data_IF_886595865915
#
_entry.id   IF_886595865915
#
_cell.length_a   1.000
_cell.length_b   1.000
_cell.length_c   1.000
_cell.angle_alpha   90.00
_cell.angle_beta   90.00
_cell.angle_gamma   90.00
#
_symmetry.space_group_name_H-M   'P 1'
#
loop_
_entity.id
_entity.type
_entity.pdbx_description
1 polymer ?
#
# COMPACT_ATOMS: atom_id res chain seq x y z
N UNK A 1 45.66 -34.08 12.46
CA UNK A 1 45.62 -33.99 14.09
C UNK A 1 45.40 -32.34 13.89
N UNK A 2 45.67 -31.72 12.77
CA UNK A 2 45.08 -30.43 12.98
C UNK A 2 43.81 -29.66 12.95
N UNK A 3 42.90 -30.26 11.94
CA UNK A 3 42.01 -29.67 11.89
C UNK A 3 40.70 -29.95 12.55
N UNK A 4 41.29 -30.36 13.63
CA UNK A 4 39.76 -30.85 14.63
C UNK A 4 40.53 -29.42 15.67
N UNK A 5 41.20 -28.91 16.11
CA UNK A 5 41.75 -27.71 16.75
C UNK A 5 41.17 -26.53 16.06
N UNK A 6 41.31 -26.24 14.60
CA UNK A 6 40.28 -25.49 14.23
C UNK A 6 38.96 -25.37 14.35
N UNK A 7 37.90 -26.45 14.09
CA UNK A 7 37.19 -26.19 14.53
C UNK A 7 36.44 -26.69 15.89
N UNK A 8 37.30 -26.59 16.85
CA UNK A 8 37.30 -26.37 18.36
C UNK A 8 37.37 -24.26 18.79
N UNK A 9 38.38 -24.37 17.91
CA UNK A 9 38.43 -22.92 18.25
C UNK A 9 37.10 -21.95 17.48
N UNK A 10 36.51 -22.51 16.47
CA UNK A 10 35.82 -21.56 16.10
C UNK A 10 34.49 -22.27 16.81
N UNK A 11 34.26 -22.94 17.24
CA UNK A 11 33.06 -23.49 18.52
C UNK A 11 32.63 -22.43 19.64
N UNK A 12 34.47 -22.65 20.29
CA UNK A 12 34.75 -21.97 21.69
C UNK A 12 33.96 -20.27 21.34
N UNK A 13 34.93 -19.67 20.15
CA UNK A 13 34.75 -18.42 19.70
C UNK A 13 32.88 -18.12 19.79
N UNK A 14 32.05 -19.26 18.64
CA UNK A 14 30.97 -18.91 18.61
C UNK A 14 30.39 -19.08 20.18
N UNK A 15 30.93 -19.94 21.00
CA UNK A 15 30.48 -19.79 21.96
C UNK A 15 30.04 -18.52 23.05
N UNK A 16 31.37 -18.01 22.71
CA UNK A 16 32.10 -17.01 23.65
C UNK A 16 31.44 -15.65 23.25
N UNK A 17 31.36 -15.51 21.83
CA UNK A 17 30.41 -14.79 21.14
C UNK A 17 28.66 -14.67 21.90
N UNK A 18 28.29 -16.11 22.14
CA UNK A 18 27.12 -16.35 22.33
C UNK A 18 26.69 -16.35 23.56
N UNK A 19 27.82 -16.39 24.75
CA UNK A 19 27.25 -16.08 25.97
C UNK A 19 27.71 -14.85 26.45
N UNK A 20 28.73 -13.62 25.62
CA UNK A 20 29.01 -12.13 25.66
C UNK A 20 27.46 -11.67 25.57
N UNK A 21 26.90 -12.12 24.28
CA UNK A 21 25.73 -11.71 23.59
C UNK A 21 24.33 -11.95 25.07
N UNK A 22 24.23 -12.99 25.88
CA UNK A 22 23.42 -13.61 26.53
C UNK A 22 23.99 -12.40 27.87
N UNK A 23 24.99 -12.00 28.54
CA UNK A 23 25.50 -11.39 29.66
C UNK A 23 25.22 -10.01 29.44
N UNK A 24 25.04 -9.25 28.13
CA UNK A 24 25.03 -7.92 27.36
C UNK A 24 23.67 -8.41 27.50
N UNK A 25 22.82 -9.14 27.48
CA UNK A 25 21.49 -9.02 27.29
C UNK A 25 20.58 -8.98 28.78
N UNK A 26 21.44 -9.69 29.50
CA UNK A 26 21.29 -9.51 30.97
C UNK A 26 21.59 -7.90 31.60
N UNK A 27 22.59 -7.83 30.96
CA UNK A 27 22.65 -6.54 31.83
C UNK A 27 22.49 -5.41 30.95
N UNK A 28 21.88 -5.08 30.21
CA UNK A 28 21.17 -4.43 28.89
C UNK A 28 19.30 -3.90 29.22
N UNK A 29 19.21 -4.36 30.53
CA UNK A 29 17.64 -3.81 30.39
C UNK A 29 17.44 -2.00 31.32
N UNK A 30 17.59 -1.12 30.70
CA UNK A 30 17.63 -0.67 31.14
C UNK A 30 16.23 -0.28 31.92
N UNK A 31 16.43 0.54 33.22
CA UNK A 31 15.25 0.37 34.33
C UNK A 31 13.91 1.17 34.00
N UNK A 32 13.56 1.82 32.71
CA UNK A 32 12.60 2.53 32.14
C UNK A 32 12.14 1.90 30.82
N UNK A 33 12.25 0.85 30.67
CA UNK A 33 11.81 0.32 29.60
C UNK A 33 9.99 -0.08 29.79
N UNK A 34 8.90 0.24 29.02
CA UNK A 34 7.75 -0.70 29.33
C UNK A 34 7.64 -2.14 29.45
N UNK A 35 7.02 -2.70 30.36
CA UNK A 35 6.33 -4.10 30.54
C UNK A 35 6.99 -4.89 28.74
N UNK A 36 7.45 -5.77 29.18
CA UNK A 36 7.94 -6.98 28.60
C UNK A 36 7.18 -8.04 28.53
N UNK A 37 6.84 -9.18 27.91
CA UNK A 37 6.80 -10.37 27.98
C UNK A 37 8.39 -11.09 27.86
N UNK A 38 8.28 -12.50 28.83
CA UNK A 38 9.64 -13.06 28.28
C UNK A 38 9.90 -13.47 26.74
N UNK A 39 11.10 -12.94 26.47
CA UNK A 39 11.47 -13.00 25.54
C UNK A 39 12.84 -14.23 25.07
N UNK A 40 13.10 -14.58 23.92
CA UNK A 40 13.70 -15.48 23.55
C UNK A 40 15.50 -14.78 23.25
N UNK A 41 16.25 -15.53 23.14
CA UNK A 41 17.72 -14.66 22.68
C UNK A 41 17.49 -14.59 21.07
N UNK A 42 18.34 -13.58 20.30
CA UNK A 42 18.18 -13.74 19.14
C UNK A 42 17.21 -13.44 18.36
N UNK A 43 15.91 -13.81 18.47
CA UNK A 43 14.64 -13.72 18.14
C UNK A 43 13.31 -12.96 18.50
N UNK A 44 14.15 -12.49 19.81
CA UNK A 44 13.11 -12.09 20.83
C UNK A 44 11.79 -12.53 21.21
N UNK A 45 10.32 -11.43 20.27
CA UNK A 45 9.14 -11.83 20.63
C UNK A 45 8.78 -12.50 19.78
N UNK A 46 9.19 -12.90 18.37
CA UNK A 46 8.86 -13.09 17.27
C UNK A 46 7.95 -14.79 17.42
N UNK A 47 8.79 -15.23 18.08
CA UNK A 47 7.47 -16.77 18.78
C UNK A 47 6.77 -16.35 19.27
N UNK A 48 5.99 -15.45 19.88
CA UNK A 48 5.26 -15.09 20.28
C UNK A 48 3.85 -14.57 19.27
N UNK A 49 4.26 -14.67 18.13
CA UNK A 49 3.68 -13.55 17.31
C UNK A 49 2.56 -14.46 16.42
N UNK A 50 1.51 -14.89 16.52
CA UNK A 50 0.47 -15.74 15.87
C UNK A 50 0.06 -14.54 14.36
N UNK A 51 -0.40 -15.32 13.15
CA UNK A 51 -1.58 -14.33 12.47
C UNK A 51 -2.83 -14.56 12.70
N UNK A 52 -4.01 -13.56 12.91
CA UNK A 52 -3.38 -12.19 12.53
C UNK A 52 -2.55 -11.37 13.84
N UNK A 53 -1.66 -10.61 13.00
CA UNK A 53 -0.49 -10.30 13.96
C UNK A 53 -1.28 -9.26 15.30
N UNK A 54 -2.32 -8.21 14.42
CA UNK A 54 -3.11 -7.44 15.79
C UNK A 54 -3.90 -8.31 16.76
N UNK A 55 -4.15 -9.65 16.90
CA UNK A 55 -5.08 -10.34 17.81
C UNK A 55 -4.17 -10.55 18.57
N UNK A 56 -2.73 -11.47 18.38
CA UNK A 56 -1.71 -11.80 19.43
C UNK A 56 -1.51 -10.48 20.01
N UNK A 57 -0.90 -9.25 19.34
CA UNK A 57 -0.45 -8.21 19.88
C UNK A 57 -2.04 -7.84 21.22
N UNK A 58 -2.98 -7.73 21.00
CA UNK A 58 -4.05 -7.56 22.12
C UNK A 58 -4.24 -8.52 22.88
N UNK A 59 -3.86 -9.20 22.62
CA UNK A 59 -3.67 -10.79 23.73
C UNK A 59 -2.72 -10.08 24.41
N UNK A 60 -1.27 -9.99 24.05
CA UNK A 60 -0.01 -9.77 24.84
C UNK A 60 -0.57 -8.65 25.68
N UNK A 61 -1.18 -7.15 24.75
CA UNK A 61 -1.80 -5.75 25.95
C UNK A 61 -2.45 -6.40 26.84
N UNK A 62 -3.15 -7.35 26.52
CA UNK A 62 -4.27 -7.52 28.19
C UNK A 62 -4.02 -8.43 29.04
N UNK A 63 -2.78 -9.18 28.76
CA UNK A 63 -2.03 -9.73 29.37
C UNK A 63 -0.83 -9.01 30.25
N UNK A 64 0.19 -7.73 29.47
CA UNK A 64 1.14 -7.27 30.29
C UNK A 64 0.75 -5.73 30.11
N UNK A 65 -0.13 -5.38 30.11
CA UNK A 65 -0.52 -3.53 29.94
C UNK A 65 -0.77 -2.94 28.35
N UNK A 66 -0.97 -1.80 28.56
CA UNK A 66 -1.50 -0.99 27.27
C UNK A 66 -0.15 -0.34 26.45
N UNK A 67 0.89 -0.75 27.34
CA UNK A 67 2.03 0.32 26.32
C UNK A 67 3.28 -1.22 26.66
N UNK A 68 3.55 -1.86 25.45
CA UNK A 68 4.37 -3.05 25.72
C UNK A 68 5.78 -3.01 24.80
N UNK A 69 7.03 -3.35 25.74
CA UNK A 69 8.00 -3.49 24.54
C UNK A 69 8.54 -4.52 24.00
N UNK A 70 8.46 -5.24 23.40
CA UNK A 70 8.75 -6.13 22.18
C UNK A 70 10.19 -5.92 21.64
N UNK A 71 10.22 -7.02 20.86
CA UNK A 71 11.61 -7.12 19.88
C UNK A 71 11.42 -8.22 18.86
N UNK A 72 11.39 -7.48 17.37
CA UNK A 72 11.25 -8.54 16.63
C UNK A 72 12.76 -8.90 15.50
N UNK A 73 13.27 -9.97 16.16
CA UNK A 73 14.60 -9.96 15.88
C UNK A 73 15.82 -9.00 16.54
N UNK A 74 16.29 -8.43 15.48
CA UNK A 74 16.90 -7.21 16.39
C UNK A 74 16.09 -5.55 16.14
N UNK A 75 15.20 -6.07 15.69
CA UNK A 75 14.03 -4.62 15.98
C UNK A 75 13.14 -4.32 17.35
N UNK A 76 13.45 -3.32 17.48
CA UNK A 76 12.86 -2.69 18.93
C UNK A 76 11.21 -2.03 18.45
N UNK A 77 10.55 -2.65 19.36
CA UNK A 77 8.97 -2.27 18.73
C UNK A 77 8.44 -1.70 20.28
N UNK A 78 7.60 -0.68 19.74
CA UNK A 78 6.78 -0.64 20.91
C UNK A 78 5.12 -0.53 20.50
N UNK A 79 4.36 -1.54 21.23
CA UNK A 79 3.29 -1.71 21.09
C UNK A 79 2.14 -0.75 22.15
N UNK A 80 1.43 -0.26 21.51
CA UNK A 80 0.45 0.70 22.21
C UNK A 80 -0.83 0.43 21.73
N UNK A 81 -1.82 0.45 22.79
CA UNK A 81 -2.87 -0.10 22.88
C UNK A 81 -4.09 0.31 23.99
N UNK A 82 -3.32 1.55 24.87
CA UNK A 82 -4.40 3.00 24.97
C UNK A 82 -4.79 4.23 24.50
N UNK A 83 -5.72 4.59 24.35
CA UNK A 83 -6.16 5.78 23.23
C UNK A 83 -5.89 6.95 23.91
N UNK A 84 -5.25 7.32 25.36
CA UNK A 84 -4.73 8.26 25.85
C UNK A 84 -3.17 8.75 25.28
N UNK A 85 -2.77 7.01 25.74
CA UNK A 85 -0.88 7.14 24.54
C UNK A 85 -0.94 7.07 23.18
N UNK A 86 -2.00 6.80 22.50
CA UNK A 86 -2.01 6.79 20.96
C UNK A 86 -2.69 8.56 20.84
N UNK A 87 -3.03 9.12 21.23
CA UNK A 87 -3.55 10.50 21.41
C UNK A 87 -2.14 11.14 21.67
N UNK A 88 -1.33 11.03 22.88
CA UNK A 88 0.11 11.31 23.11
C UNK A 88 1.52 11.36 22.00
N UNK A 89 0.92 10.08 21.26
CA UNK A 89 1.84 9.75 20.45
C UNK A 89 1.84 10.65 18.87
N UNK A 90 0.23 10.84 18.70
CA UNK A 90 -0.36 11.09 17.36
C UNK A 90 -0.74 12.87 17.36
N UNK A 91 -0.45 13.28 18.60
CA UNK A 91 -0.45 14.88 19.10
C UNK A 91 0.47 15.66 19.22
N UNK A 92 0.77 15.57 20.42
CA UNK A 92 1.92 16.09 21.42
C UNK A 92 3.40 15.32 21.15
N UNK A 93 3.43 14.44 20.91
CA UNK A 93 4.68 13.88 20.20
C UNK A 93 4.40 13.00 18.67
N UNK A 94 3.55 13.82 17.56
CA UNK A 94 3.32 13.52 16.23
C UNK A 94 4.88 13.26 15.90
N UNK A 95 5.48 14.82 15.22
CA UNK A 95 6.76 14.65 14.41
C UNK A 95 7.93 13.70 14.71
N UNK A 96 7.72 12.86 16.45
CA UNK A 96 9.17 11.68 16.99
C UNK A 96 8.23 10.48 15.94
N UNK A 97 7.41 10.79 16.14
CA UNK A 97 6.51 8.85 15.99
C UNK A 97 6.27 9.56 14.52
N UNK A 98 6.32 10.36 13.87
CA UNK A 98 6.35 10.07 12.23
C UNK A 98 7.19 9.51 11.37
N UNK A 99 8.03 8.88 11.79
CA UNK A 99 9.32 8.37 10.97
C UNK A 99 8.51 6.80 10.54
N UNK A 100 9.66 6.56 9.25
CA UNK A 100 8.94 5.37 8.56
C UNK A 100 10.21 4.25 9.19
N UNK A 101 10.19 2.83 9.42
CA UNK A 101 11.01 1.85 9.55
C UNK A 101 11.50 1.81 8.43
N UNK A 102 12.76 1.43 8.11
CA UNK A 102 13.23 0.88 6.56
C UNK A 102 12.88 -0.60 6.47
N UNK A 103 12.39 -0.89 5.53
CA UNK A 103 12.39 -2.26 4.99
C UNK A 103 12.33 -2.45 3.67
N UNK A 104 12.82 -3.85 3.48
CA UNK A 104 13.01 -4.79 1.88
C UNK A 104 12.24 -3.91 0.76
N UNK A 105 11.12 -4.03 1.08
CA UNK A 105 10.06 -4.12 0.63
C UNK A 105 9.62 -2.07 0.21
N UNK A 106 10.52 -1.19 1.03
CA UNK A 106 10.56 0.08 1.13
C UNK A 106 11.65 0.38 0.44
N UNK A 107 12.90 -0.36 0.63
CA UNK A 107 13.78 -0.57 -0.80
C UNK A 107 13.42 -0.48 -2.01
N UNK A 108 12.94 -1.70 -2.43
CA UNK A 108 12.79 -2.29 -3.34
C UNK A 108 11.77 -2.65 -4.13
N UNK A 109 10.54 -2.04 -3.54
CA UNK A 109 9.21 -1.50 -4.44
C UNK A 109 8.42 0.27 -3.91
N UNK A 110 9.34 0.91 -3.19
CA UNK A 110 9.08 2.22 -2.90
C UNK A 110 10.03 3.12 -3.34
N UNK A 111 10.62 3.11 -4.16
CA UNK A 111 11.74 3.77 -4.79
C UNK A 111 13.08 4.11 -3.76
N UNK A 112 13.30 3.30 -2.88
CA UNK A 112 13.81 3.76 -1.79
C UNK A 112 13.60 4.24 -0.88
N UNK A 113 12.13 3.73 -0.22
CA UNK A 113 11.31 4.79 0.35
C UNK A 113 11.15 6.10 0.31
N UNK A 114 10.91 6.18 -0.85
CA UNK A 114 10.94 7.75 -1.41
C UNK A 114 9.32 7.90 -1.38
N UNK A 115 7.83 7.09 -1.43
CA UNK A 115 6.61 7.28 -1.56
C UNK A 115 6.37 7.89 -0.44
N UNK A 116 4.80 8.62 -0.10
CA UNK A 116 4.42 9.01 0.91
C UNK A 116 3.76 7.76 1.73
N UNK A 117 3.92 6.73 1.75
CA UNK A 117 3.57 5.42 2.84
C UNK A 117 5.21 5.16 3.55
N UNK A 118 6.26 5.38 2.92
CA UNK A 118 7.24 4.39 3.60
C UNK A 118 8.28 5.52 4.03
N UNK A 119 8.27 7.20 3.12
CA UNK A 119 9.22 7.94 3.67
C UNK A 119 9.06 8.43 5.16
N UNK A 120 10.36 8.66 5.64
CA UNK A 120 10.40 9.18 6.96
C UNK A 120 10.36 10.62 7.15
N UNK A 121 9.42 11.58 8.08
CA UNK A 121 9.00 12.80 8.37
C UNK A 121 10.46 13.56 7.75
N UNK A 122 9.94 14.44 6.88
CA UNK A 122 11.39 14.95 6.60
C UNK A 122 11.31 16.25 5.28
N UNK A 123 11.79 16.76 5.10
CA UNK A 123 11.10 18.16 4.03
C UNK A 123 11.03 17.37 2.48
N UNK A 124 11.24 16.23 2.11
CA UNK A 124 10.76 15.43 1.05
C UNK A 124 9.25 15.03 1.49
N UNK A 125 9.21 14.39 2.97
CA UNK A 125 7.71 14.16 2.86
C UNK A 125 6.65 14.95 3.20
N UNK A 126 7.36 16.13 3.33
CA UNK A 126 5.90 17.45 4.01
C UNK A 126 5.74 17.76 2.61
N UNK A 127 6.93 17.90 1.32
CA UNK A 127 6.64 18.53 -0.25
C UNK A 127 5.42 17.45 -0.40
N UNK A 128 5.50 15.71 -0.30
CA UNK A 128 4.42 15.40 -0.63
C UNK A 128 3.67 14.87 -0.26
N UNK A 129 3.22 15.33 1.10
CA UNK A 129 2.25 15.97 1.97
C UNK A 129 1.35 17.54 1.06
N UNK A 130 2.01 18.15 1.30
CA UNK A 130 1.67 19.32 0.40
C UNK A 130 0.80 19.23 -0.52
N UNK A 131 1.97 18.65 -1.80
CA UNK A 131 1.40 18.48 -3.10
C UNK A 131 -0.20 17.27 -3.21
N UNK A 132 -0.19 16.24 -2.45
CA UNK A 132 -1.32 15.88 -2.21
C UNK A 132 -2.77 16.63 -1.41
N UNK A 133 -2.37 16.92 -0.99
CA UNK A 133 -3.23 17.50 0.16
C UNK A 133 -4.20 19.17 -0.74
N UNK A 134 -2.78 19.40 -1.15
CA UNK A 134 -3.33 21.25 -2.01
C UNK A 134 -3.84 20.83 -3.34
N UNK A 135 -2.50 19.92 -3.94
CA UNK A 135 -2.91 19.95 -5.70
C UNK A 135 -4.04 19.14 -5.56
N UNK A 136 -3.71 17.91 -5.37
CA UNK A 136 -4.30 16.46 -5.91
C UNK A 136 -5.62 16.26 -5.31
N UNK A 137 -5.88 16.74 -3.85
CA UNK A 137 -7.06 16.34 -2.82
C UNK A 137 -7.88 17.62 -2.56
N UNK A 138 -7.48 18.54 -2.84
CA UNK A 138 -8.44 19.87 -2.18
C UNK A 138 -10.16 19.46 -2.52
N UNK A 139 -10.49 20.20 -1.80
CA UNK A 139 -11.70 20.10 -1.64
C UNK A 139 -12.39 20.81 -3.24
N UNK A 140 -11.71 21.34 -3.79
CA UNK A 140 -12.01 22.46 -5.39
C UNK A 140 -11.39 20.85 -6.38
N UNK A 141 -10.70 20.29 -6.21
CA UNK A 141 -10.24 19.51 -7.08
C UNK A 141 -10.78 18.30 -6.85
N UNK A 142 -11.60 17.64 -5.59
CA UNK A 142 -12.33 16.19 -5.75
C UNK A 142 -13.50 16.83 -6.10
N UNK A 143 -14.09 18.14 -6.21
CA UNK A 143 -15.26 18.64 -6.79
C UNK A 143 -15.30 18.35 -8.51
N UNK A 144 -14.30 18.64 -9.05
CA UNK A 144 -13.95 18.85 -10.58
C UNK A 144 -14.12 17.38 -11.33
N UNK A 145 -14.32 16.24 -10.22
CA UNK A 145 -14.18 14.92 -10.41
C UNK A 145 -15.48 14.44 -10.34
N UNK A 146 -16.72 14.98 -9.54
CA UNK A 146 -17.63 15.00 -9.50
C UNK A 146 -18.67 13.99 -10.46
N UNK A 147 -18.85 14.52 -11.76
CA UNK A 147 -19.30 14.32 -12.63
C UNK A 147 -18.74 12.75 -13.39
N UNK A 148 -17.61 12.35 -13.02
CA UNK A 148 -16.75 11.43 -13.27
C UNK A 148 -17.04 9.85 -12.39
N UNK A 149 -17.37 10.40 -10.92
CA UNK A 149 -17.77 9.89 -9.58
C UNK A 149 -18.81 9.11 -10.02
N UNK A 150 -19.73 9.61 -10.61
CA UNK A 150 -21.42 9.66 -10.77
C UNK A 150 -21.46 9.18 -11.85
N UNK A 151 -20.92 9.24 -12.61
CA UNK A 151 -20.63 8.18 -13.92
C UNK A 151 -20.28 6.52 -13.68
N UNK A 152 -19.28 6.47 -12.74
CA UNK A 152 -18.94 4.64 -12.42
C UNK A 152 -19.88 4.42 -11.42
N UNK A 153 -20.43 5.49 -10.94
CA UNK A 153 -21.65 4.79 -9.80
C UNK A 153 -23.02 4.19 -10.59
N UNK A 154 -23.31 5.32 -11.56
CA UNK A 154 -24.58 4.76 -12.66
C UNK A 154 -23.98 3.82 -13.69
N UNK A 155 -22.84 3.40 -13.69
CA UNK A 155 -22.40 2.30 -14.65
C UNK A 155 -22.74 0.95 -14.17
N UNK A 156 -22.28 1.17 -12.30
CA UNK A 156 -22.33 -0.31 -11.25
C UNK A 156 -23.86 -0.13 -11.25
N UNK A 157 -25.09 0.38 -11.23
CA UNK A 157 -26.00 0.52 -10.99
C UNK A 157 -27.05 0.13 -12.45
N UNK A 158 -26.11 0.55 -13.27
CA UNK A 158 -26.68 -0.18 -14.56
C UNK A 158 -26.34 -1.64 -14.61
N UNK A 159 -25.08 -2.22 -14.25
CA UNK A 159 -24.89 -3.50 -14.62
C UNK A 159 -25.74 -4.15 -13.24
N UNK A 160 -25.93 -3.90 -12.01
CA UNK A 160 -26.65 -4.48 -11.28
C UNK A 160 -28.22 -4.45 -11.85
N UNK A 161 -28.59 -3.34 -12.15
CA UNK A 161 -30.22 -3.51 -12.80
C UNK A 161 -30.31 -4.57 -14.05
N UNK A 162 -29.47 -5.03 -15.19
CA UNK A 162 -29.25 -5.80 -15.76
C UNK A 162 -29.43 -7.29 -15.55
N UNK A 163 -28.39 -7.65 -14.62
CA UNK A 163 -28.25 -8.85 -14.08
C UNK A 163 -28.93 -9.43 -13.25
N UNK A 164 -30.19 -8.82 -12.32
CA UNK A 164 -31.15 -8.51 -11.39
C UNK A 164 -32.57 -8.33 -12.14
N UNK A 165 -32.67 -8.12 -13.56
CA UNK A 165 -34.17 -7.72 -14.05
C UNK A 165 -34.91 -8.69 -14.27
N UNK A 166 -33.92 -10.24 -14.90
CA UNK A 166 -35.21 -11.16 -14.89
C UNK A 166 -35.49 -11.86 -13.35
N UNK A 167 -34.08 -11.87 -12.36
CA UNK A 167 -34.50 -12.76 -11.15
C UNK A 167 -33.30 -12.35 -10.40
N UNK A 168 -33.41 -12.56 -8.60
CA UNK A 168 -32.85 -11.93 -7.94
C UNK A 168 -31.39 -12.76 -7.76
N UNK A 169 -30.25 -12.02 -8.10
CA UNK A 169 -29.41 -12.09 -8.62
C UNK A 169 -28.25 -12.14 -7.43
N UNK A 170 -27.39 -13.51 -7.50
CA UNK A 170 -26.31 -13.18 -6.10
C UNK A 170 -25.25 -11.95 -6.80
N UNK A 171 -24.87 -11.11 -5.87
CA UNK A 171 -23.78 -9.72 -5.99
C UNK A 171 -22.53 -9.84 -5.18
N UNK A 172 -21.86 -10.07 -5.75
CA UNK A 172 -20.76 -9.92 -4.32
C UNK A 172 -20.02 -8.41 -4.73
N UNK A 173 -20.37 -7.99 -3.54
CA UNK A 173 -20.68 -6.10 -3.49
C UNK A 173 -19.32 -6.01 -3.07
N UNK A 174 -18.13 -6.58 -2.01
CA UNK A 174 -16.75 -5.96 -2.55
C UNK A 174 -16.19 -6.03 -3.42
N UNK A 175 -16.43 -7.20 -4.35
CA UNK A 175 -15.93 -7.28 -6.13
C UNK A 175 -16.77 -6.01 -6.61
N UNK A 176 -17.86 -5.71 -6.55
CA UNK A 176 -18.21 -4.39 -7.02
C UNK A 176 -18.19 -3.06 -6.51
N UNK A 177 -17.60 -2.90 -5.01
CA UNK A 177 -16.85 -2.03 -4.45
C UNK A 177 -15.73 -1.79 -4.80
N UNK A 178 -14.98 -2.79 -4.58
CA UNK A 178 -13.45 -2.77 -5.25
C UNK A 178 -13.34 -2.16 -6.45
N UNK A 179 -13.78 -2.77 -7.44
CA UNK A 179 -13.61 -2.62 -9.24
C UNK A 179 -14.28 -0.97 -9.22
N UNK A 180 -15.11 -0.54 -8.65
CA UNK A 180 -16.02 1.06 -8.68
C UNK A 180 -15.26 2.05 -8.30
N UNK A 181 -14.02 1.56 -6.65
CA UNK A 181 -13.47 2.64 -6.10
C UNK A 181 -12.01 2.57 -7.39
N UNK A 182 -11.89 1.21 -7.64
CA UNK A 182 -10.40 1.42 -8.52
C UNK A 182 -10.79 2.15 -9.96
N UNK A 183 -11.66 2.05 -10.19
CA UNK A 183 -12.08 2.77 -11.69
C UNK A 183 -11.80 3.79 -11.15
N UNK A 184 -12.78 4.47 -10.30
CA UNK A 184 -12.99 5.96 -9.67
C UNK A 184 -11.33 6.69 -9.41
N UNK A 185 -10.41 5.83 -8.77
CA UNK A 185 -9.18 6.46 -8.93
C UNK A 185 -8.53 6.59 -9.70
N UNK A 186 -8.79 5.50 -11.24
CA UNK A 186 -7.58 5.66 -12.26
C UNK A 186 -8.15 6.72 -13.28
N UNK A 187 -9.60 6.79 -13.12
CA UNK A 187 -10.11 7.70 -14.27
C UNK A 187 -9.89 9.24 -13.40
N UNK A 188 -9.89 9.23 -12.25
CA UNK A 188 -9.03 10.50 -11.67
C UNK A 188 -7.43 10.39 -11.90
N UNK A 189 -6.66 9.65 -11.96
CA UNK A 189 -5.39 9.65 -11.99
C UNK A 189 -4.88 10.11 -13.60
N UNK A 190 -4.92 8.90 -14.35
CA UNK A 190 -5.02 8.65 -16.05
C UNK A 190 -6.39 9.15 -16.62
N UNK A 191 -7.41 8.79 -16.06
CA UNK A 191 -8.50 9.14 -17.37
C UNK A 191 -8.93 8.09 -17.51
N UNK A 192 -8.66 6.87 -17.38
CA UNK A 192 -8.51 5.30 -17.86
C UNK A 192 -9.22 4.29 -16.70
N UNK A 193 -10.15 3.66 -17.28
CA UNK A 193 -10.37 2.31 -16.54
C UNK A 193 -9.91 0.97 -16.88
N UNK A 194 -9.87 0.41 -15.90
CA UNK A 194 -8.83 -1.01 -15.90
C UNK A 194 -9.71 -1.94 -15.56
N UNK A 195 -10.85 -2.07 -14.75
CA UNK A 195 -11.94 -2.94 -14.55
C UNK A 195 -13.42 -2.82 -15.43
N UNK A 196 -14.15 -4.28 -15.62
CA UNK A 196 -15.66 -4.21 -16.00
C UNK A 196 -15.67 -4.64 -17.29
N UNK A 197 -16.89 -5.35 -18.11
CA UNK A 197 -17.20 -6.19 -18.56
C UNK A 197 -16.86 -5.44 -20.11
N UNK A 198 -16.52 -4.60 -20.70
CA UNK A 198 -16.26 -3.47 -21.35
C UNK A 198 -14.80 -3.41 -21.50
N UNK A 199 -13.83 -3.65 -20.72
CA UNK A 199 -12.82 -3.31 -20.48
C UNK A 199 -11.87 -4.67 -20.50
N UNK A 200 -11.47 -5.00 -22.25
CA UNK A 200 -10.99 -5.91 -23.09
C UNK A 200 -9.24 -5.38 -22.82
N UNK A 201 -9.15 -4.96 -22.46
CA UNK A 201 -7.91 -4.09 -23.24
C UNK A 201 -6.04 -4.63 -22.15
N UNK A 202 -5.02 -5.34 -23.54
CA UNK A 202 -4.14 -6.11 -22.71
C UNK A 202 -3.62 -5.44 -21.92
N UNK A 203 -3.66 -4.14 -22.10
CA UNK A 203 -3.09 -2.95 -21.28
C UNK A 203 -3.21 -3.36 -19.66
N UNK A 204 -4.62 -3.58 -19.36
CA UNK A 204 -5.52 -3.92 -18.20
C UNK A 204 -5.38 -4.88 -17.70
N UNK A 205 -5.25 -5.92 -18.30
CA UNK A 205 -4.85 -7.03 -17.96
C UNK A 205 -3.40 -7.04 -17.04
N UNK A 206 -2.56 -6.90 -17.77
CA UNK A 206 -1.32 -6.55 -17.24
C UNK A 206 -0.82 -5.44 -16.34
N UNK A 207 -1.84 -4.58 -16.11
CA UNK A 207 -1.80 -3.62 -14.95
C UNK A 207 -2.22 -4.24 -13.66
N UNK A 208 -3.52 -5.13 -13.74
CA UNK A 208 -4.35 -5.56 -12.41
C UNK A 208 -3.34 -6.82 -11.91
N UNK A 209 -2.25 -7.73 -12.80
CA UNK A 209 -1.79 -8.88 -12.32
C UNK A 209 -0.73 -7.92 -11.64
N UNK A 210 0.22 -6.81 -11.83
CA UNK A 210 1.07 -6.38 -11.15
C UNK A 210 0.40 -5.46 -10.08
N UNK A 211 0.03 -4.66 -10.18
CA UNK A 211 -1.04 -4.50 -8.44
C UNK A 211 -1.01 -5.72 -7.21
N UNK A 212 -1.87 -6.68 -8.38
CA UNK A 212 -1.97 -7.86 -7.58
C UNK A 212 -0.47 -8.25 -7.00
N UNK A 213 0.50 -8.64 -7.44
CA UNK A 213 1.77 -8.84 -7.23
C UNK A 213 2.22 -7.94 -6.28
N UNK A 214 2.72 -6.72 -6.49
CA UNK A 214 2.80 -5.82 -5.46
C UNK A 214 2.52 -5.54 -4.28
N UNK A 215 1.08 -5.95 -4.45
CA UNK A 215 0.54 -5.62 -2.65
C UNK A 215 0.39 -7.46 -1.93
N UNK A 216 0.76 -8.67 -2.32
CA UNK A 216 1.40 -9.97 -2.37
C UNK A 216 2.77 -9.55 -1.70
N UNK A 217 3.24 -9.16 -2.34
CA UNK A 217 5.12 -8.75 -1.73
C UNK A 217 5.07 -8.11 -1.19
N UNK A 218 3.86 -6.42 -0.67
CA UNK A 218 4.44 -5.56 0.46
C UNK A 218 3.64 -5.94 1.54
N UNK A 219 2.68 -6.44 1.67
CA UNK A 219 2.14 -7.49 2.64
C UNK A 219 2.51 -8.55 3.43
N UNK A 220 3.45 -8.93 2.84
CA UNK A 220 4.48 -10.53 3.14
C UNK A 220 5.22 -9.90 4.27
N UNK A 221 5.05 -10.40 5.64
CA UNK A 221 6.23 -10.01 6.64
C UNK A 221 7.36 -10.98 6.06
N UNK A 222 8.28 -10.23 6.03
CA UNK A 222 9.71 -10.53 5.55
C UNK A 222 10.63 -10.85 6.63
N UNK A 223 11.41 -11.67 6.50
CA UNK A 223 12.43 -12.07 7.58
C UNK A 223 13.37 -11.39 7.91
N UNK A 224 13.68 -10.73 6.38
CA UNK A 224 14.64 -9.88 5.94
C UNK A 224 14.80 -8.95 7.00
N UNK A 225 13.25 -8.27 7.35
CA UNK A 225 13.21 -7.22 7.87
C UNK A 225 13.86 -6.93 9.53
N UNK A 226 13.66 -8.82 9.76
CA UNK A 226 13.74 -8.82 11.65
C UNK A 226 15.25 -9.01 11.74
N UNK A 227 16.12 -9.68 10.36
CA UNK A 227 17.08 -9.99 10.59
C UNK A 227 18.35 -9.84 9.78
N UNK A 228 18.94 -9.09 9.73
CA UNK A 228 19.82 -8.42 8.93
C UNK A 228 20.81 -9.10 8.00
N UNK A 229 21.32 -10.12 9.00
CA UNK A 229 22.19 -11.37 8.51
C UNK A 229 21.65 -12.20 7.18
N UNK A 230 20.14 -12.07 7.34
CA UNK A 230 19.61 -12.89 5.92
C UNK A 230 19.27 -12.40 5.34
N UNK A 231 19.86 -10.95 4.79
CA UNK A 231 20.36 -9.65 3.61
C UNK A 231 21.07 -10.33 2.70
N UNK A 232 21.93 -11.00 3.11
CA UNK A 232 23.44 -11.43 2.45
C UNK A 232 23.02 -12.71 1.90
N UNK A 233 21.88 -12.81 2.12
CA UNK A 233 21.09 -14.67 1.23
C UNK A 233 19.85 -14.46 0.75
N UNK A 234 19.66 -14.38 -0.48
CA UNK A 234 17.99 -13.94 -0.91
C UNK A 234 17.66 -15.37 -0.90
N UNK A 235 17.75 -15.94 0.33
CA UNK A 235 17.05 -17.12 0.27
C UNK A 235 15.51 -18.10 -0.11
N UNK A 236 14.81 -17.01 -0.66
CA UNK A 236 13.51 -17.21 -1.26
C UNK A 236 13.97 -16.56 -2.32
N UNK A 237 14.02 -16.03 -3.32
CA UNK A 237 14.22 -15.10 -4.52
C UNK A 237 13.30 -13.79 -4.41
N UNK A 238 13.12 -13.45 -3.21
CA UNK A 238 12.33 -12.50 -3.11
C UNK A 238 12.81 -10.95 -3.39
N UNK A 239 13.90 -10.77 -2.90
CA UNK A 239 14.62 -9.38 -3.50
C UNK A 239 14.29 -9.12 -4.76
N UNK A 240 14.46 -10.77 -5.20
CA UNK A 240 15.10 -10.58 -7.31
C UNK A 240 13.81 -10.60 -7.64
N UNK A 241 12.85 -11.27 -6.98
CA UNK A 241 11.55 -10.85 -7.52
C UNK A 241 10.97 -9.45 -7.54
N UNK A 242 11.03 -9.01 -6.13
CA UNK A 242 10.66 -7.45 -5.88
C UNK A 242 11.02 -6.39 -6.71
N UNK A 243 12.63 -6.60 -7.37
CA UNK A 243 13.08 -6.04 -8.12
C UNK A 243 12.59 -5.92 -9.38
N UNK A 244 12.46 -7.34 -9.98
CA UNK A 244 11.71 -7.60 -11.04
C UNK A 244 10.52 -6.94 -11.14
N UNK A 245 9.33 -7.51 -10.59
CA UNK A 245 8.51 -6.86 -10.31
C UNK A 245 8.20 -5.06 -10.32
N UNK A 246 9.33 -4.26 -9.36
CA UNK A 246 9.31 -3.02 -9.77
C UNK A 246 9.83 -2.63 -11.10
N UNK A 247 10.29 -3.07 -11.73
CA UNK A 247 11.21 -2.45 -13.19
C UNK A 247 9.82 -2.55 -13.84
N UNK A 248 8.71 -3.85 -14.26
CA UNK A 248 7.81 -3.78 -14.77
C UNK A 248 7.03 -2.53 -14.61
N UNK A 249 6.56 -2.00 -12.90
CA UNK A 249 5.65 -0.96 -12.51
C UNK A 249 6.12 -0.23 -13.27
N UNK A 250 7.54 0.04 -12.80
CA UNK A 250 8.07 1.49 -13.26
C UNK A 250 7.93 1.67 -14.46
N UNK A 251 8.05 0.64 -15.55
CA UNK A 251 8.19 1.19 -17.01
C UNK A 251 6.22 1.54 -17.08
N UNK A 252 5.20 0.59 -16.44
CA UNK A 252 4.14 0.76 -16.96
C UNK A 252 3.53 2.61 -16.48
N UNK A 253 3.99 2.85 -15.46
CA UNK A 253 3.83 4.28 -14.93
C UNK A 253 4.55 5.25 -16.04
N UNK A 254 5.41 4.57 -16.10
CA UNK A 254 6.91 5.56 -17.42
C UNK A 254 5.72 6.02 -18.48
N UNK A 255 4.92 4.70 -18.82
CA UNK A 255 4.43 4.46 -19.90
C UNK A 255 3.13 5.99 -20.27
N UNK A 256 2.47 5.39 -18.86
CA UNK A 256 1.38 6.58 -18.63
C UNK A 256 1.79 7.82 -18.46
N UNK A 257 3.14 7.87 -18.19
CA UNK A 257 3.08 9.86 -17.59
C UNK A 257 3.43 10.64 -19.32
N UNK A 258 4.41 9.50 -20.45
CA UNK A 258 4.78 9.61 -21.21
C UNK A 258 3.24 9.59 -22.22
N UNK A 259 2.10 8.96 -22.49
CA UNK A 259 0.86 9.12 -22.99
C UNK A 259 0.66 10.42 -22.71
N UNK A 260 0.60 10.79 -21.67
CA UNK A 260 -0.17 12.35 -20.92
C UNK A 260 0.66 13.53 -21.24
N UNK A 261 1.62 13.20 -21.40
CA UNK A 261 2.95 14.42 -22.18
C UNK A 261 2.61 14.91 -23.74
N UNK A 262 2.55 13.00 -24.25
CA UNK A 262 2.51 13.81 -25.60
C UNK A 262 1.16 14.47 -26.14
N UNK A 263 -0.15 13.51 -25.67
CA UNK A 263 -1.65 14.09 -25.60
C UNK A 263 -1.28 15.98 -25.57
N UNK A 264 -0.52 16.45 -23.96
CA UNK A 264 -0.22 17.56 -24.19
C UNK A 264 0.09 18.78 -25.17
N UNK A 265 1.25 18.09 -25.34
CA UNK A 265 1.90 18.66 -26.46
C UNK A 265 1.20 18.95 -28.42
N UNK A 266 0.21 17.65 -28.44
CA UNK A 266 -0.46 17.71 -29.57
C UNK A 266 -1.43 18.78 -29.27
N UNK A 267 -1.84 18.88 -28.34
CA UNK A 267 -3.06 19.78 -27.79
C UNK A 267 -2.69 21.09 -28.01
N UNK A 268 -1.54 21.11 -27.17
CA UNK A 268 -0.86 23.03 -27.45
C UNK A 268 -0.44 23.54 -29.14
N UNK A 269 -0.39 22.19 -29.71
CA UNK A 269 0.00 22.57 -31.08
C UNK A 269 -1.40 23.07 -32.16
N UNK A 270 -2.65 22.28 -31.41
CA UNK A 270 -3.98 22.30 -32.27
C UNK A 270 -4.68 24.16 -31.69
N UNK A 271 -3.93 24.48 -30.53
CA UNK A 271 -3.90 25.96 -30.83
C UNK A 271 -3.57 27.01 -31.48
N UNK A 272 -3.16 26.98 -32.63
CA UNK A 272 -2.49 27.84 -33.69
C UNK A 272 -3.95 27.77 -34.40
N UNK A 273 -4.97 27.35 -34.35
CA UNK A 273 -6.27 26.89 -35.45
C UNK A 273 -6.93 28.07 -34.65
N UNK A 274 -7.38 28.94 -35.07
CA UNK A 274 -8.42 29.80 -34.04
C UNK A 274 -9.97 29.42 -35.14
N UNK A 275 -10.96 29.30 -34.32
CA UNK A 275 -11.70 28.73 -33.98
C UNK A 275 -13.38 27.43 -33.99
N UNK A 276 -12.00 26.54 -33.80
CA UNK A 276 -12.45 25.13 -33.14
C UNK A 276 -12.92 25.39 -31.55
N UNK A 277 -14.37 25.38 -30.85
CA UNK A 277 -14.32 25.14 -29.73
C UNK A 277 -13.90 23.83 -28.70
N UNK A 278 -12.60 24.01 -27.93
CA UNK A 278 -12.08 23.19 -27.10
C UNK A 278 -13.42 22.46 -26.58
N UNK A 279 -13.36 21.01 -26.47
CA UNK A 279 -13.86 20.52 -25.36
C UNK A 279 -13.26 20.52 -24.52
N UNK A 280 -13.41 21.17 -23.21
CA UNK A 280 -12.23 21.23 -22.06
C UNK A 280 -11.88 19.53 -21.51
N UNK A 281 -11.22 19.39 -22.04
CA UNK A 281 -10.33 17.78 -21.38
C UNK A 281 -10.37 17.93 -20.05
N UNK A 282 -11.21 17.57 -19.01
CA UNK A 282 -11.22 17.24 -17.27
C UNK A 282 -9.33 16.98 -16.96
N UNK A 283 -8.90 17.98 -16.75
CA UNK A 283 -7.38 17.33 -16.37
C UNK A 283 -7.30 16.68 -15.24
N UNK A 284 -6.42 14.89 -15.89
CA UNK A 284 -6.11 14.49 -14.48
C UNK A 284 -5.22 14.73 -13.87
N UNK A 285 -4.79 14.20 -12.61
CA UNK A 285 -3.75 14.19 -11.25
C UNK A 285 -2.70 14.61 -12.11
N UNK A 286 -2.39 13.20 -13.20
CA UNK A 286 -1.20 13.10 -14.01
C UNK A 286 -0.90 14.46 -14.83
N UNK A 287 -2.18 14.93 -15.17
CA UNK A 287 -1.88 16.77 -15.61
C UNK A 287 -1.69 17.52 -14.80
N UNK A 288 -1.98 17.38 -13.67
CA UNK A 288 -1.35 18.53 -12.92
C UNK A 288 -0.66 18.65 -12.22
N UNK A 289 0.04 16.97 -11.48
CA UNK A 289 1.74 16.88 -11.43
C UNK A 289 2.65 17.26 -12.63
N UNK A 290 2.45 17.21 -13.61
CA UNK A 290 3.24 17.60 -15.01
C UNK A 290 3.02 19.02 -15.33
N UNK A 291 1.96 19.46 -14.92
CA UNK A 291 2.28 21.10 -14.84
C UNK A 291 3.27 21.69 -13.48
N UNK A 292 2.89 20.90 -12.52
CA UNK A 292 3.52 21.31 -11.15
C UNK A 292 5.40 21.12 -11.48
N UNK A 293 5.66 20.46 -12.45
CA UNK A 293 6.49 19.50 -13.31
C UNK A 293 7.41 20.62 -13.54
N UNK A 294 6.49 21.42 -14.37
CA UNK A 294 7.09 22.69 -15.21
C UNK A 294 7.29 23.79 -14.41
N UNK A 295 7.10 23.90 -13.43
CA UNK A 295 7.74 25.03 -12.66
C UNK A 295 8.14 24.75 -11.28
N UNK A 296 8.39 23.32 -11.11
CA UNK A 296 9.28 23.09 -10.20
C UNK A 296 9.85 21.74 -10.59
N UNK A 297 10.55 21.47 -10.99
CA UNK A 297 10.98 20.32 -11.70
C UNK A 297 12.29 19.39 -10.76
N UNK A 298 13.11 20.03 -9.72
CA UNK A 298 14.18 19.39 -8.68
C UNK A 298 12.40 18.23 -8.25
N UNK A 299 11.35 18.56 -7.93
CA UNK A 299 10.82 18.03 -6.73
C UNK A 299 9.54 17.16 -7.15
N UNK A 300 8.86 17.80 -8.25
CA UNK A 300 7.96 16.77 -9.33
C UNK A 300 8.72 16.05 -10.30
N UNK A 301 9.61 15.43 -10.30
CA UNK A 301 10.38 14.99 -10.94
C UNK A 301 9.75 12.86 -11.38
N UNK A 302 9.86 12.98 -12.13
CA UNK A 302 8.59 11.10 -12.79
C UNK A 302 8.78 10.19 -11.76
N UNK A 303 10.03 9.96 -10.82
CA UNK A 303 9.80 9.15 -9.93
C UNK A 303 9.17 9.70 -8.74
N UNK A 304 8.61 10.86 -8.61
CA UNK A 304 7.53 12.05 -7.55
C UNK A 304 6.25 11.15 -8.24
N UNK A 305 5.91 11.66 -9.18
CA UNK A 305 5.07 11.45 -10.07
C UNK A 305 4.64 9.68 -9.78
N UNK A 306 5.37 8.96 -10.22
CA UNK A 306 5.04 7.65 -10.30
C UNK A 306 4.87 7.13 -8.52
N UNK A 307 5.40 7.56 -7.55
CA UNK A 307 5.94 7.80 -6.12
C UNK A 307 4.44 7.70 -5.71
N UNK A 308 3.93 9.29 -6.39
CA UNK A 308 2.34 9.32 -5.76
C UNK A 308 1.21 8.47 -6.14
N UNK A 309 1.28 8.40 -7.67
CA UNK A 309 0.54 7.39 -7.81
C UNK A 309 0.55 6.10 -7.60
N UNK A 310 1.42 5.25 -6.84
CA UNK A 310 1.79 4.15 -5.93
C UNK A 310 1.54 4.35 -4.85
N UNK A 311 1.04 5.53 -3.86
CA UNK A 311 0.39 5.38 -2.54
C UNK A 311 -0.85 5.75 -2.78
N UNK A 312 -1.63 5.67 -3.94
CA UNK A 312 -2.95 5.48 -3.73
C UNK A 312 -3.37 3.84 -3.42
N UNK A 313 -3.86 3.59 -2.48
CA UNK A 313 -4.47 2.13 -1.78
C UNK A 313 -5.09 0.90 -2.67
N UNK A 314 -4.90 0.21 -3.26
CA UNK A 314 -4.98 -0.47 -4.50
C UNK A 314 -5.14 -2.00 -3.86
N UNK A 315 -6.50 -2.37 -4.44
CA UNK A 315 -7.02 -3.74 -3.58
C UNK A 315 -6.41 -4.94 -4.65
N UNK A 316 -6.68 -5.72 -4.41
CA UNK A 316 -6.39 -6.75 -5.37
C UNK A 316 -7.82 -7.22 -5.79
N UNK A 317 -8.31 -7.21 -6.99
CA UNK A 317 -8.94 -7.99 -7.25
C UNK A 317 -9.22 -9.29 -7.90
N UNK A 318 -9.78 -10.50 -7.19
CA UNK A 318 -10.18 -11.58 -7.62
C UNK A 318 -11.07 -12.79 -7.23
N UNK A 319 -11.19 -14.05 -8.11
CA UNK A 319 -12.32 -14.68 -8.15
C UNK A 319 -12.29 -16.04 -7.58
N UNK A 320 -11.43 -16.07 -6.21
CA UNK A 320 -11.56 -17.59 -5.46
C UNK A 320 -12.41 -17.24 -4.48
N UNK A 321 -12.84 -18.55 -4.07
CA UNK A 321 -14.10 -19.04 -3.22
C UNK A 321 -13.71 -19.80 -1.94
N UNK A 322 -14.12 -19.60 -0.63
CA UNK A 322 -14.08 -19.39 0.37
C UNK A 322 -13.07 -20.37 1.35
N UNK A 323 -12.42 -19.77 2.50
CA UNK A 323 -11.67 -20.08 3.26
C UNK A 323 -11.67 -19.25 4.99
N UNK A 324 -12.29 -19.23 5.71
CA UNK A 324 -12.34 -18.17 7.27
C UNK A 324 -11.41 -17.82 7.84
N UNK A 325 -9.79 -17.94 7.58
CA UNK A 325 -8.83 -18.15 7.85
C UNK A 325 -8.28 -16.57 7.49
N UNK A 326 -7.73 -15.20 8.47
CA UNK A 326 -7.17 -14.27 8.35
C UNK A 326 -6.45 -14.18 7.39
N UNK A 327 -6.45 -13.26 6.59
CA UNK A 327 -4.87 -12.65 5.96
C UNK A 327 -3.97 -12.56 6.38
N UNK A 328 -2.72 -12.29 5.95
CA UNK A 328 -1.55 -11.36 6.06
C UNK A 328 -1.87 -10.00 5.18
N UNK A 329 -1.23 -9.32 6.00
CA UNK A 329 -1.23 -7.95 5.60
C UNK A 329 -1.47 -7.00 6.63
N UNK A 330 -1.15 -5.32 6.45
CA UNK A 330 -0.74 -4.55 6.93
C UNK A 330 -2.77 -3.82 7.12
N UNK A 331 -3.92 -3.76 6.21
CA UNK A 331 -4.89 -3.10 6.04
C UNK A 331 -4.94 -4.81 6.58
N UNK A 332 -6.65 -4.76 7.67
CA UNK A 332 -7.14 -6.16 7.83
C UNK A 332 -8.08 -6.32 6.84
N UNK A 333 -8.58 -6.85 5.95
CA UNK A 333 -8.94 -7.32 5.08
C UNK A 333 -10.26 -8.85 5.65
N UNK A 334 -11.26 -9.08 5.87
CA UNK A 334 -11.87 -10.09 5.83
C UNK A 334 -11.88 -10.85 4.16
N UNK A 335 -11.59 -11.68 4.26
CA UNK A 335 -10.97 -12.47 3.21
C UNK A 335 -12.59 -12.95 2.14
N UNK A 336 -13.62 -13.05 3.23
CA UNK A 336 -15.26 -13.06 2.72
C UNK A 336 -16.06 -11.81 2.01
N UNK A 337 -15.72 -12.32 0.72
CA UNK A 337 -16.47 -10.85 -0.05
C UNK A 337 -17.94 -10.45 0.30
N UNK A 338 -18.52 -9.25 0.47
CA UNK A 338 -20.11 -9.22 1.00
C UNK A 338 -20.86 -9.46 -0.15
N UNK A 339 -21.68 -10.37 0.24
CA UNK A 339 -22.81 -11.33 -0.99
C UNK A 339 -24.09 -10.63 -0.84
N UNK A 340 -25.03 -10.07 -1.69
CA UNK A 340 -26.15 -9.71 -1.59
C UNK A 340 -26.84 -10.21 -2.47
N UNK A 341 -28.25 -10.18 -2.39
CA UNK A 341 -28.83 -10.62 -3.27
C UNK A 341 -29.74 -9.35 -3.64
N UNK A 342 -29.43 -9.11 -5.03
CA UNK A 342 -30.58 -7.37 -5.70
C UNK A 342 -31.43 -7.80 -5.95
N UNK A 343 -32.10 -7.36 -5.94
CA UNK A 343 -33.52 -6.39 -6.47
C UNK A 343 -34.19 -4.88 -6.94
N UNK A 344 -34.32 -4.92 -8.00
CA UNK A 344 -34.47 -3.26 -7.63
C UNK A 344 -35.80 -2.86 -6.99
N UNK A 345 -35.62 -1.69 -6.44
CA UNK A 345 -37.46 -1.77 -5.59
C UNK A 345 -38.24 -0.93 -6.91
N UNK A 346 -39.54 -1.36 -6.62
CA UNK A 346 -40.68 -0.89 -7.65
C UNK A 346 -40.61 0.39 -8.23
N UNK A 347 -40.51 1.19 -7.45
CA UNK A 347 -40.50 2.97 -7.35
C UNK A 347 -39.10 3.16 -8.14
N UNK A 348 -38.17 2.67 -8.55
CA UNK A 348 -36.98 2.63 -8.79
C UNK A 348 -36.43 2.63 -10.37
N UNK A 349 -37.56 1.06 -11.05
CA UNK A 349 -37.41 0.22 -12.05
C UNK A 349 -37.70 1.67 -13.02
N UNK A 350 -38.15 2.24 -13.35
CA UNK A 350 -38.56 3.40 -14.37
C UNK A 350 -37.30 4.04 -14.59
N UNK A 351 -37.04 4.83 -13.58
CA UNK A 351 -35.47 5.49 -13.31
C UNK A 351 -34.18 4.64 -13.94
N UNK A 352 -34.09 3.09 -13.46
CA UNK A 352 -32.92 2.42 -13.58
C UNK A 352 -33.05 1.98 -15.38
N UNK A 353 -34.27 2.01 -15.64
CA UNK A 353 -34.10 1.76 -17.49
C UNK A 353 -33.96 2.42 -18.41
N UNK A 354 -34.44 3.65 -17.82
CA UNK A 354 -34.03 5.11 -18.12
C UNK A 354 -32.41 5.68 -18.31
N UNK A 355 -32.12 5.10 -17.90
CA UNK A 355 -30.75 5.37 -17.37
C UNK A 355 -29.97 4.93 -18.48
#
# INVERSE_FOLDING_TARGET
MEVSHWFNFAALFFFLVLASKLVIYKLGNPNNLPPSPPSRPIIGHLHLLKQPLHRTLCELSNKYGDILFLRFGTRKVLVISSPSAVEECFTGKDVIFANRPRTVAGKHLNYNSTTMGFSSYGEHWRNLRRLTTVELFSTNRVATFSDMRKEEVQLLLKQLFRDSSKQQSKVGLTTSFMELTFNVAMRMIAGKRYYGKEVVDEEARQFQNLIKEMEALRGSSNMNDFFPVLQWIDFQGLEKRMMGLMKKMDKFLQDLIEEHQRVRSQSSQSTKIPGLGHQKRNMTLIDVMLSLKETEPEFYTDQTIKGVIMCFEWDRVGKEEINLTEGTGLTMPKVEPLEALCRPRRSMVDLLSSM
#
